data_IF_741625395744
#
_entry.id   IF_741625395744
#
_cell.length_a   1.000
_cell.length_b   1.000
_cell.length_c   1.000
_cell.angle_alpha   90.00
_cell.angle_beta   90.00
_cell.angle_gamma   90.00
#
_symmetry.space_group_name_H-M   'P 1'
#
loop_
_entity.id
_entity.type
_entity.pdbx_description
1 polymer ?
#
# COMPACT_ATOMS: atom_id res chain seq x y z
N UNK A 1 25.69 16.54 -5.14
CA UNK A 1 26.07 15.09 -4.96
C UNK A 1 24.96 14.61 -4.30
N UNK A 2 24.61 13.39 -4.12
CA UNK A 2 23.74 13.00 -3.38
C UNK A 2 24.64 12.38 -1.62
N UNK A 3 23.45 12.08 -0.96
CA UNK A 3 24.05 11.46 0.54
C UNK A 3 23.37 10.45 0.56
N UNK A 4 24.17 9.28 0.67
CA UNK A 4 23.52 8.24 1.26
C UNK A 4 22.87 7.86 2.91
N UNK A 5 21.85 7.16 2.83
CA UNK A 5 21.01 7.60 3.65
C UNK A 5 20.45 5.99 4.11
N UNK A 6 19.93 5.88 5.55
CA UNK A 6 19.11 4.41 5.98
C UNK A 6 20.64 3.84 6.97
N UNK A 7 19.64 2.34 7.41
CA UNK A 7 20.60 1.30 8.80
C UNK A 7 22.18 0.97 7.68
N UNK A 8 21.93 0.90 6.79
CA UNK A 8 23.09 0.49 6.00
C UNK A 8 23.24 1.75 4.77
N UNK A 9 23.68 2.76 5.05
CA UNK A 9 23.70 3.86 4.04
C UNK A 9 24.52 3.39 2.50
N UNK A 10 23.28 3.94 1.09
CA UNK A 10 23.57 3.11 0.23
C UNK A 10 22.87 1.91 -0.03
N UNK A 11 22.48 1.30 0.83
CA UNK A 11 22.12 -0.33 0.31
C UNK A 11 20.71 -0.22 -0.14
N UNK A 12 20.34 -0.73 -1.54
CA UNK A 12 19.05 -1.05 -2.17
C UNK A 12 19.45 -2.77 -2.09
N UNK A 13 18.02 -3.19 -1.98
CA UNK A 13 17.63 -4.57 -2.06
C UNK A 13 16.37 -4.92 -3.17
N UNK A 14 16.49 -5.66 -3.99
CA UNK A 14 16.04 -6.22 -4.86
C UNK A 14 15.31 -7.72 -4.33
N UNK A 15 14.08 -7.97 -4.66
CA UNK A 15 13.90 -9.30 -4.09
C UNK A 15 12.48 -9.85 -5.42
N UNK A 16 13.16 -10.88 -6.20
CA UNK A 16 12.03 -11.64 -7.32
C UNK A 16 11.69 -12.89 -6.86
N UNK A 17 10.40 -13.08 -7.54
CA UNK A 17 10.35 -14.60 -7.61
C UNK A 17 9.13 -14.58 -8.68
N UNK A 18 9.50 -15.82 -10.07
CA UNK A 18 8.47 -15.97 -10.89
C UNK A 18 7.26 -16.43 -9.93
N UNK A 19 7.35 -17.34 -9.04
CA UNK A 19 5.93 -17.98 -8.52
C UNK A 19 4.87 -16.83 -8.11
N UNK A 20 5.45 -15.00 -7.81
CA UNK A 20 4.98 -14.29 -7.40
C UNK A 20 3.29 -13.83 -8.13
N UNK A 21 3.73 -13.76 -9.65
CA UNK A 21 2.42 -13.98 -10.91
C UNK A 21 2.67 -14.54 -11.89
N UNK A 22 1.37 -14.89 -12.49
CA UNK A 22 1.04 -16.09 -13.35
C UNK A 22 2.10 -14.92 -14.70
N UNK A 23 2.94 -15.99 -15.33
CA UNK A 23 3.52 -15.72 -16.62
C UNK A 23 3.09 -15.38 -17.82
N UNK A 24 1.90 -16.65 -17.78
CA UNK A 24 1.12 -16.97 -18.79
C UNK A 24 -0.29 -16.03 -18.87
N UNK A 25 -0.29 -14.76 -17.76
CA UNK A 25 -1.32 -13.97 -17.86
C UNK A 25 -0.98 -12.50 -18.91
N UNK A 26 -2.20 -12.52 -20.03
CA UNK A 26 -2.29 -11.68 -20.89
C UNK A 26 -1.93 -10.33 -21.05
N UNK A 27 -2.23 -9.95 -19.38
CA UNK A 27 -2.31 -8.70 -18.61
C UNK A 27 -3.48 -8.18 -19.66
N UNK A 28 -4.31 -8.26 -20.67
CA UNK A 28 -5.73 -7.38 -21.00
C UNK A 28 -6.51 -7.44 -20.38
N UNK A 29 -7.38 -6.39 -20.60
CA UNK A 29 -8.72 -5.95 -20.02
C UNK A 29 -9.78 -6.65 -20.78
N UNK A 30 -9.48 -7.38 -21.91
CA UNK A 30 -10.31 -7.17 -22.77
C UNK A 30 -10.08 -9.08 -22.83
N UNK A 31 -9.14 -9.88 -22.37
CA UNK A 31 -9.07 -11.17 -22.75
C UNK A 31 -10.50 -12.32 -23.18
N UNK A 32 -9.91 -13.28 -23.79
CA UNK A 32 -11.02 -14.20 -24.04
C UNK A 32 -10.91 -14.71 -22.32
N UNK A 33 -11.98 -14.53 -22.15
CA UNK A 33 -12.72 -15.21 -20.60
C UNK A 33 -12.63 -14.04 -19.53
N UNK A 34 -12.76 -12.65 -19.63
CA UNK A 34 -12.52 -11.46 -19.09
C UNK A 34 -11.14 -10.54 -19.03
N UNK A 35 -11.31 -10.13 -17.66
CA UNK A 35 -9.98 -9.30 -17.57
C UNK A 35 -8.92 -10.22 -16.74
N UNK A 36 -7.98 -10.20 -17.55
CA UNK A 36 -6.68 -10.84 -17.68
C UNK A 36 -5.33 -10.49 -17.21
N UNK A 37 -5.44 -9.27 -16.06
CA UNK A 37 -4.23 -8.40 -15.35
C UNK A 37 -3.05 -9.40 -14.21
N UNK A 38 -1.96 -9.38 -13.83
CA UNK A 38 -1.48 -10.15 -14.08
C UNK A 38 -1.71 -10.01 -11.97
N UNK A 39 -2.40 -8.58 -11.71
CA UNK A 39 -2.54 -8.00 -10.36
C UNK A 39 -3.59 -8.96 -9.83
N UNK A 40 -4.38 -9.45 -10.73
CA UNK A 40 -5.92 -10.21 -10.16
C UNK A 40 -5.88 -11.23 -9.47
N UNK A 41 -6.26 -11.35 -8.09
CA UNK A 41 -6.27 -12.90 -7.48
C UNK A 41 -5.76 -13.65 -8.40
N UNK A 42 -6.60 -14.34 -9.23
CA UNK A 42 -6.09 -15.54 -9.90
C UNK A 42 -4.71 -15.58 -10.99
N UNK A 43 -4.05 -14.56 -10.87
CA UNK A 43 -2.40 -13.91 -11.39
C UNK A 43 -1.60 -13.75 -10.37
N UNK A 44 -1.82 -13.94 -9.42
CA UNK A 44 -1.01 -13.45 -8.27
C UNK A 44 -1.05 -14.68 -7.11
N UNK A 45 0.23 -14.69 -6.53
CA UNK A 45 0.00 -15.36 -5.39
C UNK A 45 0.65 -14.23 -3.95
N UNK A 46 -0.13 -14.07 -3.29
CA UNK A 46 -0.20 -13.72 -1.93
C UNK A 46 0.93 -14.12 -1.18
N UNK A 47 1.04 -15.39 -1.00
CA UNK A 47 2.00 -15.93 -0.03
C UNK A 47 3.41 -15.73 -0.60
N UNK A 48 3.52 -15.91 -1.69
CA UNK A 48 4.80 -15.78 -2.49
C UNK A 48 5.19 -14.01 -2.29
N UNK A 49 4.06 -13.41 -2.50
CA UNK A 49 4.46 -11.64 -2.61
C UNK A 49 4.90 -11.52 -1.09
N UNK A 50 3.97 -12.17 -0.05
CA UNK A 50 4.53 -11.92 1.40
C UNK A 50 5.94 -11.97 2.06
N UNK A 51 5.91 -13.32 1.32
CA UNK A 51 7.61 -13.90 1.52
C UNK A 51 8.67 -13.31 1.02
N UNK A 52 8.18 -12.32 -0.12
CA UNK A 52 9.13 -11.35 -0.60
C UNK A 52 9.58 -10.15 -0.34
N UNK A 53 8.43 -9.24 0.40
CA UNK A 53 8.35 -8.79 0.82
C UNK A 53 9.43 -8.63 2.67
N UNK A 54 9.17 -9.79 2.85
CA UNK A 54 9.32 -10.30 4.82
C UNK A 54 11.39 -10.17 4.47
N UNK A 55 11.31 -10.49 3.22
CA UNK A 55 12.92 -10.60 2.76
C UNK A 55 13.06 -9.52 2.47
N UNK A 56 12.94 -8.42 1.57
CA UNK A 56 13.17 -7.10 1.40
C UNK A 56 13.28 -6.32 2.62
N UNK A 57 12.24 -6.74 3.64
CA UNK A 57 12.47 -5.81 4.74
C UNK A 57 13.47 -6.57 6.04
N UNK A 58 14.05 -7.83 6.13
CA UNK A 58 14.93 -8.10 6.75
C UNK A 58 16.51 -7.97 6.22
N UNK A 59 16.41 -8.09 4.69
CA UNK A 59 17.72 -7.58 3.98
C UNK A 59 18.39 -6.00 4.14
N UNK A 60 17.07 -5.73 3.99
CA UNK A 60 17.40 -4.17 4.00
C UNK A 60 17.67 -3.32 5.63
N UNK A 61 17.70 -4.35 6.17
CA UNK A 61 17.48 -3.96 7.69
C UNK A 61 18.51 -4.98 8.81
N UNK A 62 19.67 -5.93 8.14
CA UNK A 62 19.65 -7.02 8.58
C UNK A 62 19.63 -7.60 9.44
N UNK A 63 18.25 -7.66 9.63
CA UNK A 63 17.44 -8.34 10.40
C UNK A 63 17.11 -10.03 10.02
N UNK A 64 16.57 -10.88 11.08
CA UNK A 64 16.50 -11.79 10.85
C UNK A 64 15.20 -12.38 11.24
N UNK A 65 14.27 -11.38 11.50
CA UNK A 65 12.45 -11.39 11.57
C UNK A 65 12.45 -9.82 11.02
N UNK A 66 10.94 -10.05 10.45
CA UNK A 66 9.98 -8.88 10.13
C UNK A 66 9.68 -7.74 11.19
N UNK A 67 9.64 -8.18 12.69
CA UNK A 67 9.46 -7.02 13.57
C UNK A 67 10.84 -6.38 14.07
N UNK A 68 12.10 -7.22 14.01
CA UNK A 68 13.11 -6.78 14.29
C UNK A 68 13.37 -5.89 13.13
N UNK A 69 13.07 -5.91 11.63
CA UNK A 69 13.20 -5.09 11.01
C UNK A 69 12.54 -3.60 11.16
N UNK A 70 11.41 -3.51 11.37
CA UNK A 70 10.60 -2.55 11.70
C UNK A 70 10.83 -1.86 12.92
N UNK A 71 10.96 -2.34 13.80
CA UNK A 71 11.58 -1.22 14.69
C UNK A 71 12.93 -1.12 14.45
N UNK A 72 14.29 -1.40 13.88
CA UNK A 72 15.05 -0.72 13.21
C UNK A 72 14.60 0.24 12.75
N UNK A 73 13.59 -0.06 10.95
CA UNK A 73 13.13 0.76 10.30
C UNK A 73 12.96 2.31 10.91
N UNK A 74 11.89 2.18 11.90
CA UNK A 74 11.39 2.79 12.74
C UNK A 74 12.32 3.91 13.78
N UNK A 75 13.20 3.07 14.20
CA UNK A 75 14.13 4.28 15.21
C UNK A 75 15.30 4.62 14.36
N UNK A 76 15.91 4.34 13.06
CA UNK A 76 16.56 4.63 12.03
C UNK A 76 15.51 6.27 11.37
N UNK A 77 14.72 6.06 11.14
CA UNK A 77 13.95 7.36 11.09
C UNK A 77 13.46 7.90 11.51
N UNK A 78 13.09 7.60 12.81
CA UNK A 78 13.02 8.73 13.83
C UNK A 78 14.60 9.36 14.25
N UNK A 79 15.33 8.99 14.30
CA UNK A 79 16.67 9.50 14.71
C UNK A 79 17.26 10.31 13.75
N UNK A 80 17.14 9.84 12.30
CA UNK A 80 17.34 10.73 11.25
C UNK A 80 16.39 12.22 10.89
N UNK A 81 15.08 12.04 11.63
CA UNK A 81 14.33 13.44 12.16
C UNK A 81 14.85 14.34 12.92
N UNK A 82 15.58 13.16 13.84
CA UNK A 82 15.87 14.23 15.12
C UNK A 82 15.22 14.34 16.35
N UNK A 83 14.14 12.97 15.96
CA UNK A 83 13.02 12.47 17.34
C UNK A 83 14.07 11.54 18.18
N UNK A 84 15.29 11.11 17.89
CA UNK A 84 15.96 9.86 19.18
C UNK A 84 16.08 8.95 18.62
N UNK A 85 16.54 7.86 19.21
CA UNK A 85 16.93 6.42 19.45
C UNK A 85 15.20 5.92 19.82
N UNK A 86 14.58 6.48 19.49
CA UNK A 86 13.35 5.73 19.42
C UNK A 86 12.29 4.86 18.38
N UNK A 87 12.13 3.82 18.61
CA UNK A 87 10.74 2.87 17.51
C UNK A 87 9.51 3.58 17.53
N UNK A 88 8.64 3.03 16.81
CA UNK A 88 7.20 3.33 17.15
C UNK A 88 6.94 2.98 18.28
N UNK A 89 6.02 3.99 19.08
CA UNK A 89 5.26 4.22 20.00
C UNK A 89 4.03 3.85 20.06
N UNK A 90 2.70 3.21 20.39
CA UNK A 90 1.61 2.81 20.64
C UNK A 90 0.34 3.84 20.37
N UNK A 91 -0.34 4.02 19.13
CA UNK A 91 -0.84 5.35 19.39
C UNK A 91 -0.06 6.15 17.90
N UNK A 92 0.41 5.78 17.81
CA UNK A 92 1.49 6.86 16.62
C UNK A 92 1.02 6.37 15.27
N UNK A 93 0.47 7.70 14.71
CA UNK A 93 -0.25 7.45 13.51
C UNK A 93 0.82 6.83 12.18
N UNK A 94 0.46 6.21 11.27
CA UNK A 94 1.21 5.48 10.40
C UNK A 94 0.47 5.83 8.97
N UNK A 95 0.94 6.79 7.96
CA UNK A 95 0.41 7.10 6.90
C UNK A 95 1.22 6.39 5.41
N UNK A 96 0.20 5.51 5.15
CA UNK A 96 1.41 4.77 3.75
C UNK A 96 0.64 5.48 2.58
N UNK A 97 1.20 6.06 1.76
CA UNK A 97 1.31 6.56 0.55
C UNK A 97 1.02 5.16 -0.29
N UNK A 98 0.16 5.26 -1.51
CA UNK A 98 0.42 4.23 -2.40
C UNK A 98 -0.28 5.15 -3.62
N UNK A 99 0.28 4.33 -4.72
CA UNK A 99 0.04 5.09 -5.96
C UNK A 99 -1.26 5.14 -6.52
N UNK A 100 -2.51 5.94 -6.45
CA UNK A 100 -3.58 5.84 -7.05
C UNK A 100 -4.06 6.54 -8.61
N UNK A 101 -2.91 7.34 -9.06
CA UNK A 101 -3.42 8.37 -9.95
C UNK A 101 -4.39 8.31 -11.08
N UNK A 102 -4.49 6.63 -11.35
CA UNK A 102 -4.98 6.28 -12.15
C UNK A 102 -6.87 6.01 -12.03
N UNK A 103 -7.12 5.67 -10.74
CA UNK A 103 -8.32 5.64 -10.18
C UNK A 103 -9.01 6.95 -9.87
N UNK A 104 -7.92 8.32 -10.43
CA UNK A 104 -8.71 9.58 -10.22
C UNK A 104 -9.56 9.94 -11.55
N UNK A 105 -9.87 9.11 -12.46
CA UNK A 105 -10.41 9.17 -13.96
C UNK A 105 -10.73 7.87 -14.36
N UNK A 106 -10.42 7.10 -14.03
CA UNK A 106 -10.87 5.69 -14.50
C UNK A 106 -12.33 5.69 -13.60
N UNK A 107 -12.45 5.88 -12.54
CA UNK A 107 -13.31 5.53 -11.56
C UNK A 107 -14.48 6.71 -11.92
N UNK A 108 -15.98 5.88 -11.65
CA UNK A 108 -17.33 6.32 -11.42
C UNK A 108 -17.41 6.99 -10.01
N UNK A 109 -18.14 7.89 -9.52
CA UNK A 109 -18.41 8.67 -8.34
C UNK A 109 -19.39 7.97 -7.51
N UNK A 110 -20.08 7.07 -7.84
CA UNK A 110 -20.88 6.54 -7.32
C UNK A 110 -20.25 5.32 -6.34
N UNK A 111 -19.64 4.84 -7.03
CA UNK A 111 -19.04 3.79 -5.92
C UNK A 111 -17.24 3.40 -5.99
N UNK A 112 -16.63 4.23 -6.40
CA UNK A 112 -15.06 4.13 -7.57
C UNK A 112 -15.00 2.97 -7.79
N UNK A 113 -15.85 2.24 -8.51
CA UNK A 113 -15.59 1.30 -9.81
C UNK A 113 -15.24 1.72 -10.88
N UNK A 114 -14.56 0.59 -11.57
CA UNK A 114 -14.26 1.50 -13.13
C UNK A 114 -15.72 1.96 -14.33
N UNK A 115 -15.81 2.99 -14.28
CA UNK A 115 -16.46 4.19 -15.04
C UNK A 115 -16.92 3.52 -16.58
N UNK A 116 -17.73 4.19 -17.42
CA UNK A 116 -18.57 3.31 -18.43
C UNK A 116 -17.43 3.72 -19.58
N UNK A 117 -17.72 2.95 -20.47
CA UNK A 117 -17.37 2.71 -22.13
C UNK A 117 -15.86 2.78 -22.48
N UNK A 118 -14.68 3.68 -22.25
CA UNK A 118 -13.37 3.19 -22.30
C UNK A 118 -13.10 3.36 -20.91
N UNK A 119 -13.42 3.65 -20.03
CA UNK A 119 -12.66 3.26 -18.42
C UNK A 119 -12.99 1.93 -17.50
N UNK A 120 -14.35 1.40 -18.57
CA UNK A 120 -14.57 0.16 -18.15
C UNK A 120 -13.85 -1.04 -18.97
N UNK A 121 -12.82 -0.39 -19.84
CA UNK A 121 -12.18 -1.49 -20.66
C UNK A 121 -10.51 -1.17 -20.57
N UNK A 122 -10.41 -0.54 -19.17
CA UNK A 122 -8.46 0.01 -19.15
C UNK A 122 -8.76 -0.39 -17.47
N UNK A 123 -7.10 -1.36 -17.69
CA UNK A 123 -6.24 -1.13 -16.22
C UNK A 123 -5.59 0.19 -16.13
N UNK A 124 -5.47 0.27 -14.91
CA UNK A 124 -5.09 1.84 -14.48
C UNK A 124 -3.69 1.65 -14.45
N UNK A 125 -2.92 2.65 -15.37
CA UNK A 125 -1.65 2.90 -15.31
C UNK A 125 -0.83 2.71 -14.27
N UNK A 126 0.64 2.22 -13.84
CA UNK A 126 1.22 2.25 -12.56
C UNK A 126 0.43 2.28 -11.22
N UNK A 127 -0.74 1.70 -10.89
CA UNK A 127 -0.97 1.96 -9.86
C UNK A 127 -0.32 0.77 -8.78
N UNK A 128 -0.14 1.01 -7.43
CA UNK A 128 -0.29 -0.27 -6.10
C UNK A 128 -0.75 -0.90 -6.16
N UNK A 129 -0.76 -2.16 -6.60
CA UNK A 129 -1.93 -3.35 -6.54
C UNK A 129 -2.35 -3.67 -4.84
N UNK A 130 -3.83 -4.02 -4.87
CA UNK A 130 -3.67 -4.90 -3.64
C UNK A 130 -2.83 -5.78 -2.63
N UNK A 131 -2.34 -6.36 -3.66
CA UNK A 131 -1.49 -7.72 -3.15
C UNK A 131 -0.37 -7.09 -2.03
N UNK A 132 0.43 -5.91 -2.84
CA UNK A 132 1.65 -5.57 -2.19
C UNK A 132 1.04 -4.38 -1.47
N UNK A 133 0.17 -3.71 -1.05
CA UNK A 133 -0.25 -3.24 -0.19
C UNK A 133 -1.04 -4.29 1.28
N UNK A 134 -1.48 -5.04 1.11
CA UNK A 134 -1.90 -6.08 2.35
C UNK A 134 -0.79 -6.64 2.40
N UNK A 135 0.49 -6.69 1.91
CA UNK A 135 1.88 -7.47 2.76
C UNK A 135 2.30 -6.47 3.61
N UNK A 136 2.37 -5.22 3.16
CA UNK A 136 3.11 -4.17 3.86
C UNK A 136 1.88 -3.91 5.40
N UNK A 137 0.89 -4.25 5.14
CA UNK A 137 -0.32 -4.23 6.08
C UNK A 137 -0.43 -5.01 7.27
N UNK A 138 0.02 -6.14 6.60
CA UNK A 138 0.53 -8.10 7.15
C UNK A 138 1.76 -7.79 8.18
N UNK A 139 2.53 -7.07 7.27
CA UNK A 139 3.93 -6.93 8.25
C UNK A 139 3.53 -5.77 9.65
N UNK A 140 3.01 -4.83 9.17
CA UNK A 140 2.56 -3.89 10.09
C UNK A 140 1.61 -4.53 11.24
N UNK A 141 0.75 -5.37 10.73
CA UNK A 141 -0.53 -5.31 12.11
C UNK A 141 -0.30 -6.80 12.63
N UNK A 142 -0.09 -7.35 11.56
CA UNK A 142 0.29 -8.74 12.53
C UNK A 142 1.29 -9.24 12.94
N UNK A 143 2.39 -8.54 12.67
CA UNK A 143 4.12 -9.14 13.07
C UNK A 143 4.38 -8.03 13.85
N UNK A 144 4.60 -6.60 13.21
CA UNK A 144 4.88 -5.73 14.37
C UNK A 144 3.91 -5.01 15.78
N UNK A 145 2.80 -5.26 15.19
CA UNK A 145 1.71 -4.90 16.35
C UNK A 145 1.23 -3.79 15.95
N UNK A 146 1.26 -3.02 15.25
CA UNK A 146 0.57 -1.81 15.07
C UNK A 146 -0.87 -1.66 14.81
N UNK A 147 -1.89 -0.96 15.86
CA UNK A 147 -3.52 -1.42 15.30
C UNK A 147 -3.52 -0.40 14.55
N UNK A 148 -4.88 -1.59 13.84
CA UNK A 148 -5.50 -1.13 12.47
C UNK A 148 -5.46 0.60 12.51
N UNK A 149 -6.49 0.99 13.47
CA UNK A 149 -6.51 2.21 13.80
C UNK A 149 -5.70 3.05 13.80
N UNK A 150 -4.39 2.48 13.66
CA UNK A 150 -3.32 3.95 13.99
C UNK A 150 -2.84 4.34 12.27
N UNK A 151 -3.43 3.16 11.16
CA UNK A 151 -2.79 3.61 9.63
C UNK A 151 -3.87 4.23 9.05
N UNK A 152 -3.70 4.52 8.45
CA UNK A 152 -4.04 5.59 7.20
C UNK A 152 -3.10 5.23 6.01
N UNK A 153 -3.68 4.73 4.76
CA UNK A 153 -3.36 4.05 3.69
C UNK A 153 -4.39 4.72 2.46
N UNK A 154 -3.24 5.25 1.62
CA UNK A 154 -4.49 6.12 0.35
C UNK A 154 -3.72 6.61 -0.54
N UNK A 155 -4.01 7.61 -1.37
CA UNK A 155 -3.24 8.91 -2.28
C UNK A 155 -4.00 9.63 -1.96
N UNK A 156 -3.70 11.07 -1.38
CA UNK A 156 -4.41 12.28 -0.98
C UNK A 156 -5.02 13.13 -2.36
N UNK A 157 -4.06 12.84 -3.66
CA UNK A 157 -4.39 13.12 -4.37
C UNK A 157 -5.43 12.59 -5.70
N UNK A 158 -5.93 11.22 -5.52
CA UNK A 158 -6.76 10.15 -6.26
C UNK A 158 -7.92 9.37 -5.04
N UNK A 159 -8.09 8.74 -5.88
CA UNK A 159 -9.22 7.80 -5.29
C UNK A 159 -8.49 6.35 -4.71
N UNK A 160 -8.81 5.30 -4.22
CA UNK A 160 -8.88 4.25 -4.34
C UNK A 160 -9.98 3.37 -5.18
N UNK A 161 -9.32 2.33 -6.36
CA UNK A 161 -10.31 1.74 -7.04
C UNK A 161 -10.65 0.78 -5.96
N UNK A 162 -12.04 0.89 -5.86
CA UNK A 162 -13.12 -0.28 -5.55
C UNK A 162 -12.73 -1.85 -5.22
N UNK A 163 -11.76 -2.48 -6.19
CA UNK A 163 -11.70 -3.41 -6.16
C UNK A 163 -10.16 -3.70 -5.17
N UNK A 164 -9.30 -2.60 -5.27
CA UNK A 164 -8.55 -2.39 -4.23
C UNK A 164 -8.76 -2.51 -2.51
N UNK A 165 -9.46 -1.69 -2.88
CA UNK A 165 -10.11 -1.65 -1.21
C UNK A 165 -10.81 -2.52 -0.67
N UNK A 166 -11.93 -2.90 -1.67
CA UNK A 166 -12.66 -4.24 -0.75
C UNK A 166 -12.00 -5.17 -0.86
N UNK A 167 -10.44 -6.17 -1.46
CA UNK A 167 -9.19 -6.57 -0.45
C UNK A 167 -8.81 -6.63 0.42
N UNK A 168 -8.30 -5.08 0.50
CA UNK A 168 -7.71 -4.61 1.73
C UNK A 168 -8.90 -4.62 3.04
N UNK A 169 -9.70 -3.57 2.87
CA UNK A 169 -11.00 -3.44 3.66
C UNK A 169 -11.39 -5.43 4.16
N UNK A 170 -11.60 -6.10 3.46
CA UNK A 170 -12.07 -7.31 3.97
C UNK A 170 -10.90 -7.85 5.00
N UNK A 171 -9.88 -7.49 5.04
CA UNK A 171 -8.39 -8.15 5.80
C UNK A 171 -8.25 -7.10 6.76
N UNK A 172 -8.08 -5.81 6.90
CA UNK A 172 -7.67 -4.98 7.62
C UNK A 172 -9.14 -4.02 7.94
N UNK A 173 -10.30 -3.85 8.23
CA UNK A 173 -10.97 -3.17 8.27
C UNK A 173 -11.51 -1.92 9.24
N UNK A 174 -10.19 -2.18 10.11
CA UNK A 174 -10.07 -0.32 11.12
C UNK A 174 -9.51 0.34 10.27
N UNK A 175 -8.32 -0.34 9.23
CA UNK A 175 -7.61 0.89 8.62
C UNK A 175 -8.12 1.65 7.86
N UNK A 176 -7.52 2.95 8.15
CA UNK A 176 -8.30 4.57 7.88
C UNK A 176 -7.76 4.53 6.25
N UNK A 177 -8.76 3.77 5.38
CA UNK A 177 -8.93 4.29 3.85
C UNK A 177 -9.05 5.28 3.04
N UNK A 178 -7.83 6.14 3.15
CA UNK A 178 -7.60 7.87 2.89
C UNK A 178 -8.40 8.24 0.75
N UNK A 179 -9.21 8.87 1.04
CA UNK A 179 -9.73 9.25 -0.44
C UNK A 179 -9.45 10.92 -0.59
N UNK A 180 -9.41 11.08 -1.81
CA UNK A 180 -9.49 12.91 -1.76
C UNK A 180 -10.95 13.79 -1.77
N UNK A 181 -11.91 13.02 -2.00
CA UNK A 181 -13.12 13.29 -2.04
C UNK A 181 -14.12 13.40 -0.69
N UNK A 182 -14.65 13.97 0.44
CA UNK A 182 -15.13 13.90 1.50
C UNK A 182 -16.64 13.53 0.73
N UNK A 183 -17.08 13.50 -0.09
CA UNK A 183 -18.24 12.57 0.02
C UNK A 183 -18.40 11.09 -0.22
N UNK A 184 -17.37 10.35 -0.29
CA UNK A 184 -17.23 8.94 -0.54
C UNK A 184 -17.22 8.84 1.39
N UNK A 185 -17.18 9.01 1.93
CA UNK A 185 -17.17 8.47 3.60
C UNK A 185 -18.79 7.68 3.78
N UNK A 186 -19.64 7.78 2.78
CA UNK A 186 -21.01 7.35 3.03
C UNK A 186 -20.21 5.52 2.15
N UNK A 187 -19.30 5.79 1.68
CA UNK A 187 -18.83 4.13 1.13
C UNK A 187 -17.39 3.73 1.93
N UNK A 188 -17.48 4.26 2.99
CA UNK A 188 -16.28 4.02 4.00
C UNK A 188 -14.82 4.18 3.89
N UNK A 189 -14.81 5.49 2.82
CA UNK A 189 -13.65 6.10 2.46
C UNK A 189 -13.61 7.02 3.60
N UNK A 190 -12.23 7.24 4.26
CA UNK A 190 -11.62 8.27 5.44
C UNK A 190 -11.40 9.45 4.29
N UNK A 191 -11.34 10.10 5.38
CA UNK A 191 -11.74 12.10 5.21
C UNK A 191 -10.14 12.65 5.50
N UNK A 192 -9.35 12.87 4.70
CA UNK A 192 -8.58 14.44 4.97
C UNK A 192 -8.35 15.49 4.91
N UNK A 193 -8.31 16.10 6.03
CA UNK A 193 -8.60 17.78 6.32
C UNK A 193 -7.40 18.43 6.09
N UNK A 194 -7.24 19.35 5.11
CA UNK A 194 -5.60 20.12 5.15
C UNK A 194 -5.53 20.52 5.91
N UNK A 195 -4.63 21.06 6.72
CA UNK A 195 -4.18 21.82 8.04
C UNK A 195 -3.23 22.95 7.54
N UNK A 196 -3.11 24.19 8.34
CA UNK A 196 -2.25 25.02 7.71
C UNK A 196 -0.70 24.62 8.36
N UNK A 197 -0.68 23.39 8.90
CA UNK A 197 0.88 22.88 9.28
C UNK A 197 1.33 21.61 8.61
N UNK A 198 0.52 20.76 8.74
CA UNK A 198 0.11 19.25 8.01
C UNK A 198 -0.91 18.78 7.84
N UNK A 199 -0.75 17.37 7.20
CA UNK A 199 -2.19 16.42 6.83
C UNK A 199 -2.56 16.00 8.25
N UNK A 200 -3.75 17.05 8.39
CA UNK A 200 -4.69 16.27 10.15
C UNK A 200 -6.09 15.12 9.30
N UNK A 201 -5.75 14.00 10.23
CA UNK A 201 -6.85 13.24 10.03
C UNK A 201 -8.32 13.46 11.35
N UNK A 202 -9.07 13.51 10.97
CA UNK A 202 -10.22 13.93 11.60
C UNK A 202 -10.88 12.47 11.96
#
# INVERSE_FOLDING_TARGET
MGEELGIFPGRVVWEWDPDATNEDCTNEYNAPGGPDGYFLAKNNDQAVINRMMDDVVKKLTGSYDVGSAWEKLFTDFNRRKGLGELSYEPGQKIYIKINQGGAGWLTRDSDLAYGDGWQANSYPNAETSAPMAISVLEQLVNVYGVQEEDIYIGDPNAHILKDNYEQMVALFPDVKYIDRDPQHADIGRTIVHKTADFMSFA
#
